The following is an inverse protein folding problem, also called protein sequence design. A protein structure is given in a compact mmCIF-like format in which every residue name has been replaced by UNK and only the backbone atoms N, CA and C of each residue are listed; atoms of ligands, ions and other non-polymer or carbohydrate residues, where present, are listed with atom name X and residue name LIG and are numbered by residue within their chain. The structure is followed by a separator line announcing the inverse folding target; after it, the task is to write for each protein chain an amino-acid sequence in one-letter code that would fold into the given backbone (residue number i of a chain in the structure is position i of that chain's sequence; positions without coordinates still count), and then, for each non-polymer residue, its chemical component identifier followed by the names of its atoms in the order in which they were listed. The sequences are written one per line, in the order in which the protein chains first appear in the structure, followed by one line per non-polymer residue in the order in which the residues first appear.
data_IF_081435691842
#
_entry.id   IF_081435691842
#
_cell.length_a   1.000
_cell.length_b   1.000
_cell.length_c   1.000
_cell.angle_alpha   90.00
_cell.angle_beta   90.00
_cell.angle_gamma   90.00
#
_symmetry.space_group_name_H-M   'P 1'
#
loop_
_entity.id
_entity.type
_entity.pdbx_description
1 polymer ?
#
# COMPACT_ATOMS: atom_id res chain seq x y z
N UNK A 1 10.70 5.03 -4.59
CA UNK A 1 10.46 5.89 -5.57
C UNK A 1 11.81 6.37 -6.42
N UNK A 2 12.47 7.03 -6.02
CA UNK A 2 13.86 7.84 -6.13
C UNK A 2 14.35 7.13 -6.76
N UNK A 3 14.89 6.19 -6.44
CA UNK A 3 16.01 5.21 -6.61
C UNK A 3 15.48 4.00 -8.42
N UNK A 4 14.04 4.30 -8.01
CA UNK A 4 12.95 3.47 -9.22
C UNK A 4 12.81 4.20 -10.26
N UNK A 5 13.45 5.85 -10.00
CA UNK A 5 12.46 6.65 -11.24
C UNK A 5 11.17 6.86 -11.14
N UNK A 6 10.41 6.81 -10.16
CA UNK A 6 9.08 6.03 -9.99
C UNK A 6 8.69 8.24 -9.72
N UNK A 7 7.66 8.53 -10.14
CA UNK A 7 7.31 10.39 -10.15
C UNK A 7 6.11 9.91 -9.36
N UNK A 8 5.34 9.38 -9.21
CA UNK A 8 3.94 9.16 -8.74
C UNK A 8 3.83 7.44 -8.63
N UNK A 9 3.13 7.00 -6.99
CA UNK A 9 3.04 5.87 -7.04
C UNK A 9 1.22 6.08 -6.45
N UNK A 10 0.23 5.05 -6.91
CA UNK A 10 -0.79 5.21 -6.34
C UNK A 10 -1.46 4.05 -5.93
N UNK A 11 -2.16 3.60 -4.79
CA UNK A 11 -2.55 2.69 -4.59
C UNK A 11 -3.85 2.95 -4.34
N UNK A 12 -4.98 1.86 -3.80
CA UNK A 12 -6.64 1.97 -4.16
C UNK A 12 -6.76 0.77 -3.23
N UNK A 13 -7.41 0.88 -2.05
CA UNK A 13 -8.30 0.36 -1.00
C UNK A 13 -9.46 0.37 -1.06
N UNK A 14 -11.02 -0.28 -1.41
CA UNK A 14 -12.18 0.10 -1.44
C UNK A 14 -12.79 -0.05 -0.09
N UNK A 15 -12.64 -0.86 0.83
CA UNK A 15 -12.34 -1.32 1.67
C UNK A 15 -11.74 -2.22 2.60
N UNK A 16 -11.87 -2.86 3.70
CA UNK A 16 -10.75 -3.74 4.71
C UNK A 16 -9.17 -3.44 4.64
N UNK A 17 -8.99 -5.00 4.39
CA UNK A 17 -7.68 -4.94 3.99
C UNK A 17 -7.41 -5.65 2.75
N UNK A 18 -8.22 -5.12 1.68
CA UNK A 18 -8.17 -5.38 0.28
C UNK A 18 -6.57 -5.03 -0.35
N UNK A 19 -5.97 -3.84 -0.18
CA UNK A 19 -4.97 -3.89 -0.46
C UNK A 19 -3.76 -3.36 0.53
N UNK A 20 -2.71 -5.02 0.91
CA UNK A 20 -1.82 -4.88 1.88
C UNK A 20 -1.39 -3.47 2.29
N UNK A 21 -0.49 -3.13 1.32
CA UNK A 21 0.25 -1.63 1.31
C UNK A 21 -0.83 -0.79 1.92
N UNK A 22 -1.93 -0.73 1.41
CA UNK A 22 -2.33 0.86 1.97
C UNK A 22 -2.58 0.74 3.36
N UNK A 23 -2.83 -1.17 3.86
CA UNK A 23 -3.29 -1.46 5.28
C UNK A 23 -2.21 -1.03 5.74
N UNK A 24 -1.35 -0.97 5.46
CA UNK A 24 0.15 -0.59 6.45
C UNK A 24 0.58 0.49 6.37
N UNK A 25 0.08 1.47 5.60
CA UNK A 25 -0.13 3.07 5.74
C UNK A 25 -0.78 3.63 6.48
N UNK A 26 -2.15 2.77 7.32
CA UNK A 26 -3.45 3.59 7.57
C UNK A 26 -2.27 3.78 9.33
N UNK A 27 -3.55 4.98 9.66
CA UNK A 27 -3.22 5.17 11.57
C UNK A 27 -4.11 4.33 12.25
N UNK A 28 -3.84 4.21 13.65
CA UNK A 28 -3.89 3.45 14.80
C UNK A 28 -5.76 3.85 14.87
N UNK A 29 -5.96 5.08 14.38
CA UNK A 29 -7.80 5.27 14.80
C UNK A 29 -8.08 4.87 13.42
N UNK A 30 -8.01 4.20 11.73
CA UNK A 30 -8.05 3.67 10.87
C UNK A 30 -7.14 2.50 10.52
N UNK A 31 -7.82 1.45 11.23
CA UNK A 31 -6.69 0.36 10.90
C UNK A 31 -7.16 -0.36 9.81
N UNK A 32 -8.07 0.32 8.70
CA UNK A 32 -8.16 -0.97 7.56
C UNK A 32 -8.87 0.44 6.81
N UNK A 33 -9.62 0.59 5.73
CA UNK A 33 -10.43 0.75 4.72
C UNK A 33 -11.50 1.08 4.77
N UNK A 34 -12.53 2.38 5.30
CA UNK A 34 -13.87 2.21 5.53
C UNK A 34 -14.20 2.39 4.40
N UNK A 35 -14.28 3.07 3.05
CA UNK A 35 -14.40 3.53 2.24
C UNK A 35 -13.50 3.51 1.18
N UNK A 36 -13.57 3.52 0.17
CA UNK A 36 -12.75 3.65 -1.43
C UNK A 36 -11.56 4.81 -0.96
N UNK A 37 -10.40 4.43 -0.49
CA UNK A 37 -9.02 5.50 0.00
C UNK A 37 -8.29 4.95 -1.10
N UNK A 38 -8.35 6.29 -1.41
CA UNK A 38 -6.74 6.11 -2.61
C UNK A 38 -5.73 7.22 -1.88
N UNK A 39 -4.35 6.29 -2.09
CA UNK A 39 -3.07 7.62 -1.09
C UNK A 39 -2.23 7.19 -2.71
N UNK A 40 -1.64 8.79 -2.59
CA UNK A 40 -1.08 9.36 -4.13
C UNK A 40 0.25 9.24 -3.65
N UNK A 41 1.25 9.29 -3.63
CA UNK A 41 2.80 9.58 -3.42
C UNK A 41 3.10 9.85 -4.62
N UNK A 42 3.46 11.82 -4.75
CA UNK A 42 4.04 12.10 -5.47
C UNK A 42 5.84 12.77 -5.19
N UNK A 43 6.63 12.55 -6.48
CA UNK A 43 8.31 13.35 -5.56
C UNK A 43 7.93 14.07 -7.09
N UNK A 44 7.69 15.38 -6.73
CA UNK A 44 8.25 16.95 -7.50
C UNK A 44 9.99 16.81 -8.00
N UNK A 45 10.47 16.19 -7.29
CA UNK A 45 12.20 15.97 -7.53
C UNK A 45 12.74 16.75 -7.14
N UNK A 46 14.10 17.48 -7.55
CA UNK A 46 15.04 18.81 -6.95
C UNK A 46 14.92 18.92 -5.36
N UNK A 47 15.15 17.39 -5.07
CA UNK A 47 15.10 16.97 -3.90
C UNK A 47 14.12 18.00 -2.78
N UNK A 48 12.85 18.57 -3.25
CA UNK A 48 11.54 18.66 -2.84
C UNK A 48 11.33 17.47 -1.56
N UNK A 49 10.54 17.65 -0.67
CA UNK A 49 9.77 16.77 -0.39
C UNK A 49 8.73 15.63 -0.92
N UNK A 50 8.61 14.12 -0.60
CA UNK A 50 7.61 13.45 -1.38
C UNK A 50 6.20 14.10 -0.92
N UNK A 51 5.36 14.38 -1.83
CA UNK A 51 3.99 14.69 -1.43
C UNK A 51 3.11 13.41 -1.13
N UNK A 52 2.39 13.35 -0.19
CA UNK A 52 1.67 12.28 0.44
C UNK A 52 0.05 12.43 -0.03
N UNK A 53 -0.98 12.09 -0.47
CA UNK A 53 -2.17 12.88 -0.68
C UNK A 53 -3.09 11.69 -0.40
N UNK A 54 -4.35 12.37 -0.02
CA UNK A 54 -5.10 11.00 0.17
C UNK A 54 -6.78 11.74 -0.89
N UNK A 55 -7.09 10.37 -1.58
CA UNK A 55 -8.25 10.88 -2.19
C UNK A 55 -9.22 10.23 -1.53
N UNK A 56 -10.15 10.40 -0.21
CA UNK A 56 -11.07 9.84 0.58
C UNK A 56 -11.47 10.54 1.18
N UNK A 57 -12.75 10.38 1.79
CA UNK A 57 -13.68 10.73 2.36
C UNK A 57 -13.68 11.12 4.10
N UNK A 58 -12.65 10.60 4.40
CA UNK A 58 -12.31 10.50 5.93
C UNK A 58 -10.62 11.03 5.59
N UNK A 59 -10.27 11.99 6.72
CA UNK A 59 -8.59 12.40 7.09
C UNK A 59 -8.25 11.06 7.52
N UNK A 60 -6.63 11.41 7.13
CA UNK A 60 -5.73 9.76 7.74
C UNK A 60 -4.63 11.10 8.91
N UNK A 61 -5.07 11.52 9.93
CA UNK A 61 -4.22 12.17 10.82
C UNK A 61 -3.12 12.28 10.74
N UNK A 62 -2.92 13.27 9.33
CA UNK A 62 -1.81 14.34 9.06
C UNK A 62 -0.78 13.17 8.50
N UNK A 63 -1.16 11.88 8.20
CA UNK A 63 -0.05 11.05 7.14
C UNK A 63 -0.14 11.66 6.15
N UNK A 64 -1.26 11.90 5.45
CA UNK A 64 -1.36 12.42 4.02
C UNK A 64 -2.55 13.71 4.54
N UNK A 65 -1.75 14.46 3.17
CA UNK A 65 -3.08 15.80 2.89
C UNK A 65 -4.57 15.55 2.07
N UNK A 66 -5.48 15.80 2.35
CA UNK A 66 -6.33 15.61 1.86
C UNK A 66 -6.59 16.64 0.45
N UNK A 67 -6.62 15.84 -0.63
CA UNK A 67 -6.16 16.30 -1.87
C UNK A 67 -8.29 16.17 -2.48
N UNK A 68 -9.11 16.02 -1.72
CA UNK A 68 -10.70 15.68 -2.78
C UNK A 68 -11.55 16.24 -2.20
N UNK A 69 -12.65 16.89 -2.38
CA UNK A 69 -14.10 17.54 -1.95
C UNK A 69 -15.15 17.24 -2.85
N UNK A 70 -15.76 16.30 -2.32
CA UNK A 70 -16.66 15.35 -3.03
C UNK A 70 -17.95 16.63 -3.30
N UNK A 71 -17.85 17.61 -2.50
CA UNK A 71 -18.76 18.99 -2.87
C UNK A 71 -18.46 19.38 -4.22
N UNK A 72 -17.09 19.56 -4.86
CA UNK A 72 -16.68 20.28 -5.69
C UNK A 72 -16.77 19.16 -6.92
N UNK A 73 -16.04 17.92 -6.68
CA UNK A 73 -16.10 17.19 -7.82
C UNK A 73 -16.46 15.80 -7.19
N UNK A 74 -17.93 15.21 -7.85
CA UNK A 74 -18.51 14.04 -6.98
C UNK A 74 -17.86 13.02 -7.56
N UNK A 75 -17.21 13.14 -8.56
CA UNK A 75 -16.28 11.62 -9.06
C UNK A 75 -14.79 11.67 -8.53
N UNK A 76 -15.01 10.68 -7.90
CA UNK A 76 -13.32 10.52 -7.21
C UNK A 76 -12.56 10.04 -8.41
N UNK A 77 -13.05 9.07 -9.33
CA UNK A 77 -11.56 8.89 -10.41
C UNK A 77 -11.51 10.37 -10.86
N UNK A 78 -12.28 10.95 -11.42
CA UNK A 78 -11.96 12.47 -12.50
C UNK A 78 -11.28 13.07 -11.26
N UNK A 79 -11.12 13.01 -9.74
CA UNK A 79 -10.81 13.84 -9.04
C UNK A 79 -9.13 13.46 -9.18
N UNK A 80 -8.96 11.83 -9.22
CA UNK A 80 -7.55 11.36 -8.97
C UNK A 80 -6.72 11.56 -10.60
N UNK A 81 -7.71 11.71 -11.86
CA UNK A 81 -7.28 11.82 -12.72
C UNK A 81 -6.57 13.49 -13.09
N UNK A 82 -7.18 14.35 -12.22
CA UNK A 82 -7.04 15.64 -12.25
C UNK A 82 -5.64 15.95 -11.29
N UNK A 83 -5.49 15.49 -10.74
CA UNK A 83 -4.59 15.16 -9.59
C UNK A 83 -3.58 14.78 -10.20
N UNK A 84 -3.67 13.80 -10.97
CA UNK A 84 -2.53 13.39 -11.97
C UNK A 84 -1.95 14.07 -12.64
N UNK A 85 -2.99 14.21 -13.64
CA UNK A 85 -2.68 15.52 -14.91
C UNK A 85 -1.65 16.79 -14.53
N UNK A 86 -1.94 17.53 -13.70
CA UNK A 86 -1.53 18.65 -12.69
C UNK A 86 -0.22 18.44 -12.09
N UNK A 87 0.23 17.33 -12.05
CA UNK A 87 1.20 16.81 -11.86
C UNK A 87 2.31 16.34 -12.97
N UNK A 88 2.08 15.81 -13.91
CA UNK A 88 2.16 15.22 -15.24
C UNK A 88 3.16 14.58 -15.24
N UNK A 89 3.28 12.98 -14.14
CA UNK A 89 4.14 12.23 -13.91
C UNK A 89 4.92 11.88 -15.22
N UNK A 90 5.99 11.64 -15.27
CA UNK A 90 6.75 10.59 -16.52
C UNK A 90 5.88 8.85 -16.02
N UNK A 91 6.32 8.78 -14.75
CA UNK A 91 5.99 7.13 -14.65
C UNK A 91 5.01 7.42 -13.32
N UNK A 92 3.72 6.29 -13.38
CA UNK A 92 2.68 5.94 -12.51
C UNK A 92 2.56 4.70 -12.71
N UNK A 93 3.27 4.47 -10.75
CA UNK A 93 3.45 3.29 -10.74
C UNK A 93 1.80 2.75 -9.56
N UNK A 94 1.42 1.48 -9.80
CA UNK A 94 0.33 1.28 -9.22
C UNK A 94 0.45 -0.40 -9.15
N UNK A 95 0.07 -0.81 -7.88
CA UNK A 95 0.35 -2.41 -7.47
C UNK A 95 0.03 -3.51 -8.17
N UNK A 96 0.83 -3.73 -9.19
CA UNK A 96 0.32 -4.74 -10.24
C UNK A 96 1.47 -5.63 -9.70
N UNK A 97 1.29 -7.34 -9.67
CA UNK A 97 2.68 -8.04 -9.58
C UNK A 97 2.13 -9.53 -10.19
N UNK A 98 2.73 -10.26 -10.97
CA UNK A 98 2.75 -11.59 -11.42
C UNK A 98 3.23 -12.62 -10.24
N UNK A 99 3.81 -12.05 -9.41
CA UNK A 99 4.57 -13.26 -8.34
C UNK A 99 4.43 -12.98 -7.40
N UNK A 100 4.11 -11.53 -6.57
CA UNK A 100 4.24 -11.23 -5.08
C UNK A 100 2.34 -11.01 -4.75
N UNK A 101 1.57 -11.68 -3.98
CA UNK A 101 0.03 -11.44 -3.62
C UNK A 101 0.15 -9.94 -2.97
N UNK A 102 1.05 -9.81 -1.80
CA UNK A 102 1.05 -8.19 -1.09
C UNK A 102 1.23 -7.16 -2.17
N UNK A 103 2.19 -7.43 -3.27
CA UNK A 103 2.43 -6.28 -4.21
C UNK A 103 1.33 -6.11 -5.62
N UNK A 104 0.26 -7.26 -5.66
CA UNK A 104 -1.16 -7.27 -6.60
C UNK A 104 -2.14 -6.46 -6.30
N UNK A 105 -2.03 -5.67 -5.09
CA UNK A 105 -3.47 -5.05 -5.15
C UNK A 105 -4.45 -4.33 -5.48
N UNK A 106 -4.29 -3.68 -6.86
CA UNK A 106 -5.23 -3.15 -7.87
C UNK A 106 -5.62 -4.17 -8.93
N UNK A 107 -7.08 -4.10 -8.22
CA UNK A 107 -8.43 -4.97 -8.70
C UNK A 107 -8.63 -4.33 -9.98
N UNK A 108 -8.94 -5.39 -11.31
CA UNK A 108 -9.24 -5.13 -12.65
C UNK A 108 -10.28 -4.11 -12.56
N UNK A 109 -11.11 -4.37 -11.76
CA UNK A 109 -12.09 -2.61 -11.84
C UNK A 109 -11.76 -1.43 -11.16
N UNK A 110 -10.58 -1.28 -10.80
CA UNK A 110 -10.18 -0.38 -10.21
C UNK A 110 -9.12 0.12 -11.17
N UNK A 111 -8.31 -0.74 -11.42
CA UNK A 111 -7.46 -0.73 -13.11
C UNK A 111 -8.54 0.25 -14.48
N UNK A 112 -9.38 -0.59 -14.35
CA UNK A 112 -10.72 0.14 -15.55
C UNK A 112 -11.13 1.40 -15.52
N UNK A 113 -11.16 1.93 -14.42
CA UNK A 113 -11.63 2.97 -13.77
C UNK A 113 -10.65 4.20 -13.67
N UNK A 114 -9.52 3.99 -13.12
CA UNK A 114 -8.32 4.75 -13.11
C UNK A 114 -8.51 4.76 -14.77
N UNK A 115 -7.86 3.96 -15.56
CA UNK A 115 -7.92 4.25 -17.02
C UNK A 115 -8.74 5.06 -17.75
N UNK A 116 -9.88 4.38 -17.42
CA UNK A 116 -10.89 5.11 -18.01
C UNK A 116 -11.24 6.78 -18.05
N UNK A 117 -10.87 6.88 -16.59
CA UNK A 117 -10.83 8.47 -16.24
C UNK A 117 -9.30 8.93 -17.15
N UNK A 118 -8.33 8.53 -17.24
CA UNK A 118 -7.25 9.26 -17.57
C UNK A 118 -6.93 9.27 -19.24
N UNK A 119 -6.10 10.43 -19.04
CA UNK A 119 -5.57 10.84 -20.54
C UNK A 119 -5.15 9.65 -21.48
N UNK A 120 -4.75 9.26 -22.19
CA UNK A 120 -4.44 9.04 -23.32
C UNK A 120 -2.93 8.71 -22.72
N UNK A 121 -2.50 9.80 -22.86
CA UNK A 121 -0.58 10.21 -22.99
C UNK A 121 -0.40 9.78 -21.24
N UNK A 122 -0.91 9.65 -20.19
CA UNK A 122 -0.48 9.54 -19.25
C UNK A 122 -0.70 8.36 -18.40
N UNK A 123 -2.02 7.30 -19.55
CA UNK A 123 -2.39 6.09 -19.16
C UNK A 123 -1.04 5.06 -20.11
N UNK A 124 -0.12 5.45 -20.97
CA UNK A 124 0.52 4.82 -21.37
C UNK A 124 2.22 5.14 -20.49
N UNK A 125 1.89 5.45 -19.43
CA UNK A 125 3.08 5.81 -18.21
C UNK A 125 2.82 4.87 -17.27
N UNK A 126 1.73 4.60 -17.14
CA UNK A 126 1.53 3.05 -15.76
C UNK A 126 2.21 2.23 -16.30
N UNK A 127 2.89 2.73 -14.97
CA UNK A 127 3.93 1.05 -14.83
C UNK A 127 3.66 -0.17 -13.25
N UNK A 128 4.26 -1.01 -13.39
CA UNK A 128 4.27 -1.94 -12.30
C UNK A 128 5.07 -1.30 -10.98
N UNK A 129 3.87 -1.06 -9.68
CA UNK A 129 4.92 -0.77 -8.55
C UNK A 129 5.27 -2.02 -7.91
N UNK A 130 5.34 -2.95 -8.24
CA UNK A 130 5.78 -3.94 -7.22
C UNK A 130 7.23 -3.87 -6.57
N UNK A 131 8.01 -3.40 -7.11
CA UNK A 131 9.44 -3.32 -6.24
C UNK A 131 9.20 -2.09 -4.82
N UNK A 132 8.07 -1.27 -5.71
CA UNK A 132 8.14 -0.35 -4.11
C UNK A 132 7.09 -1.09 -3.25
N UNK A 133 5.69 -1.55 -3.65
CA UNK A 133 5.44 -2.23 -2.92
C UNK A 133 6.28 -3.26 -1.62
N UNK A 134 7.01 -4.28 -2.29
CA UNK A 134 7.78 -4.89 -1.83
C UNK A 134 8.71 -4.20 -0.88
N UNK A 135 9.35 -3.53 -1.53
CA UNK A 135 10.36 -2.59 -0.44
C UNK A 135 9.57 -2.11 0.48
N UNK A 136 8.59 -1.26 0.85
CA UNK A 136 7.58 -0.82 1.60
C UNK A 136 7.80 -1.54 2.69
N UNK A 137 7.07 -3.06 2.44
CA UNK A 137 6.84 -3.99 3.30
C UNK A 137 7.89 -4.74 4.02
N UNK A 138 8.87 -4.66 3.60
CA UNK A 138 10.39 -5.37 3.59
C UNK A 138 11.61 -4.59 4.92
N UNK A 139 11.01 -3.02 4.53
CA UNK A 139 12.03 -2.30 5.10
C UNK A 139 11.49 -2.30 6.52
N UNK A 140 12.48 -2.38 7.54
CA UNK A 140 11.94 -1.79 8.97
C UNK A 140 12.59 -0.45 9.54
N UNK A 141 12.11 0.09 9.82
CA UNK A 141 12.33 1.50 10.72
C UNK A 141 13.70 1.58 11.91
N UNK A 142 14.33 2.29 12.05
CA UNK A 142 15.46 2.22 13.22
C UNK A 142 13.93 1.93 14.97
N UNK A 143 12.77 2.05 15.08
CA UNK A 143 12.30 2.17 16.06
C UNK A 143 11.80 1.01 15.94
N UNK A 144 11.43 0.30 14.78
CA UNK A 144 10.80 -1.16 15.23
C UNK A 144 11.62 -2.31 15.38
N UNK A 145 13.29 -1.87 14.59
CA UNK A 145 14.23 -2.57 14.73
C UNK A 145 14.62 -2.77 16.41
N UNK A 146 14.71 -1.66 16.98
CA UNK A 146 14.61 -1.93 18.74
C UNK A 146 13.79 -2.45 19.48
N UNK A 147 12.66 -3.02 19.12
CA UNK A 147 11.66 -4.06 19.47
C UNK A 147 11.67 -5.68 18.62
N UNK A 148 12.35 -5.49 17.45
CA UNK A 148 12.15 -7.01 16.48
C UNK A 148 13.09 -7.71 17.58
N UNK A 149 14.00 -8.03 17.93
CA UNK A 149 14.85 -8.81 18.81
C UNK A 149 14.16 -9.23 19.58
N UNK A 150 13.07 -8.64 20.31
CA UNK A 150 11.85 -9.30 21.25
C UNK A 150 10.94 -10.18 20.64
N UNK A 151 10.45 -9.73 19.57
CA UNK A 151 9.23 -10.70 18.78
C UNK A 151 9.86 -11.97 18.03
N UNK A 152 11.12 -11.96 18.15
CA UNK A 152 12.33 -12.82 17.08
C UNK A 152 12.16 -13.59 18.42
N UNK A 153 12.55 -13.31 19.64
CA UNK A 153 12.62 -14.43 20.65
C UNK A 153 11.29 -14.79 21.05
N UNK A 154 9.99 -14.08 20.84
CA UNK A 154 9.09 -14.70 21.44
C UNK A 154 8.78 -16.30 20.49
N UNK A 155 8.64 -15.22 18.94
CA UNK A 155 8.76 -16.84 17.90
C UNK A 155 9.68 -18.06 17.71
N UNK A 156 10.64 -17.79 18.11
CA UNK A 156 11.30 -18.83 18.50
C UNK A 156 10.95 -19.82 19.17
N UNK A 157 10.57 -18.96 20.96
CA UNK A 157 10.17 -20.12 21.62
C UNK A 157 8.81 -20.54 21.20
N UNK A 158 8.34 -19.96 21.02
CA UNK A 158 6.89 -20.74 20.42
C UNK A 158 7.21 -21.91 19.74
N UNK A 159 7.85 -21.61 18.42
CA UNK A 159 8.35 -22.82 17.88
C UNK A 159 9.11 -23.86 18.48
N UNK A 160 10.23 -23.63 19.29
CA UNK A 160 10.94 -24.65 20.47
C UNK A 160 9.00 -25.40 21.49
N UNK A 161 8.37 -24.39 21.86
CA UNK A 161 7.74 -25.63 22.53
C UNK A 161 6.81 -26.18 21.61
N UNK A 162 6.19 -25.92 20.66
CA UNK A 162 5.27 -26.31 19.40
C UNK A 162 5.92 -27.86 19.06
N UNK A 163 7.12 -27.47 19.11
CA UNK A 163 7.58 -28.84 18.44
C UNK A 163 8.46 -29.53 19.49
N UNK A 164 8.20 -29.05 21.11
CA UNK A 164 8.86 -30.21 22.07
C UNK A 164 8.26 -31.42 22.41
N UNK A 165 8.73 -32.47 22.90
CA UNK A 165 8.17 -33.34 23.36
C UNK A 165 6.54 -32.95 24.82
N UNK A 166 6.81 -32.25 25.14
CA UNK A 166 5.58 -31.19 25.68
C UNK A 166 4.26 -31.89 24.89
N UNK A 167 4.01 -30.56 23.62
CA UNK A 167 3.05 -31.14 23.18
C UNK A 167 3.08 -32.01 21.91
N UNK A 168 4.38 -32.64 21.53
CA UNK A 168 4.49 -33.82 20.38
C UNK A 168 4.68 -35.23 20.94
N UNK A 169 4.11 -36.26 20.98
CA UNK A 169 4.05 -37.53 21.14
C UNK A 169 4.97 -38.32 19.71
N UNK A 170 5.77 -38.44 19.62
CA UNK A 170 6.32 -39.43 18.37
C UNK A 170 5.68 -40.15 18.06
N UNK A 171 5.29 -40.45 16.88
CA UNK A 171 4.21 -41.99 16.38
C UNK A 171 2.58 -41.75 17.03
N UNK A 172 2.90 -40.56 17.54
CA UNK A 172 0.88 -40.69 18.52
C UNK A 172 0.57 -39.32 17.77
N UNK A 173 1.26 -37.79 17.94
CA UNK A 173 0.50 -37.17 17.21
C UNK A 173 0.36 -37.03 16.30
N UNK A 174 -0.66 -36.42 15.67
CA UNK A 174 -1.75 -36.37 14.22
C UNK A 174 -1.50 -34.85 13.99
N UNK A 175 -1.05 -34.37 12.47
CA UNK A 175 -1.46 -32.73 12.31
C UNK A 175 -2.28 -32.06 12.58
N UNK A 176 -3.63 -33.02 13.08
CA UNK A 176 -5.16 -32.48 13.02
C UNK A 176 -4.97 -31.87 14.75
N UNK A 177 -4.02 -32.60 15.28
CA UNK A 177 -4.05 -32.20 16.98
C UNK A 177 -3.14 -31.23 17.21
#
# INVERSE_FOLDING_TARGET
MREQGIDLWLMVAREYFEEPVVASMLDAENMHARRRTILIFHDPGHGKPIERLTVSRYGLVGLFAPAWDPSKQPDQWQAVADIIAARDPAKIAINTSDLYQFADGMTLSQYEKLTGALPAALRSRIVSGETLAIRWLETRTPAEMEIYPSVLRTAHAIIAEAFSRAVITPGVTTAEQ
#
